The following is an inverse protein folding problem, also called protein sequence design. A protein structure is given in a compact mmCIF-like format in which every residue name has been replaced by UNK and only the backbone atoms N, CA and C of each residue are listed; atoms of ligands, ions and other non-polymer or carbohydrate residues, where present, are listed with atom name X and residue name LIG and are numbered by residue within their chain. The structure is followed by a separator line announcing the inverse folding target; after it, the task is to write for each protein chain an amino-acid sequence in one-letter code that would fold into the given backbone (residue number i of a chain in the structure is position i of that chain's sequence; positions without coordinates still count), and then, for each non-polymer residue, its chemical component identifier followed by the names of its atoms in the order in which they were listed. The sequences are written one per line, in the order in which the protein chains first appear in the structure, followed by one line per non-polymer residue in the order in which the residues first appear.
data_IF_103425209505
#
_entry.id   IF_103425209505
#
_cell.length_a   1.000
_cell.length_b   1.000
_cell.length_c   1.000
_cell.angle_alpha   90.00
_cell.angle_beta   90.00
_cell.angle_gamma   90.00
#
_symmetry.space_group_name_H-M   'P 1'
#
loop_
_entity.id
_entity.type
_entity.pdbx_description
1 polymer ?
#
# COMPACT_ATOMS: atom_id res chain seq x y z
N UNK A 1 -12.25 28.80 22.93
CA UNK A 1 -11.73 27.23 22.80
C UNK A 1 -10.89 26.69 22.32
N UNK A 2 -9.63 25.53 23.27
CA UNK A 2 -8.52 25.52 22.52
C UNK A 2 -9.10 23.83 21.84
N UNK A 3 -8.73 24.11 20.85
CA UNK A 3 -8.93 22.39 20.02
C UNK A 3 -7.59 21.99 20.36
N UNK A 4 -6.94 21.53 21.34
CA UNK A 4 -6.03 20.75 21.61
C UNK A 4 -6.28 19.41 21.09
N UNK A 5 -6.31 18.66 19.81
CA UNK A 5 -6.00 17.65 18.88
C UNK A 5 -4.70 17.63 18.64
N UNK A 6 -3.74 17.66 20.23
CA UNK A 6 -2.77 16.65 19.79
C UNK A 6 -3.23 15.33 19.44
N UNK A 7 -3.27 14.71 18.60
CA UNK A 7 -3.09 13.67 17.95
C UNK A 7 -2.17 12.81 19.00
N UNK A 8 -2.49 11.72 19.66
CA UNK A 8 -1.43 11.26 20.63
C UNK A 8 -0.44 10.40 19.73
N UNK A 9 1.00 11.14 20.46
CA UNK A 9 2.15 10.67 19.59
C UNK A 9 2.02 9.53 19.29
N UNK A 10 2.44 9.11 18.12
CA UNK A 10 2.41 7.40 17.89
C UNK A 10 3.59 6.76 18.65
N UNK A 11 3.41 5.74 19.35
CA UNK A 11 4.83 4.69 19.45
C UNK A 11 5.66 4.28 18.61
N UNK A 12 6.69 4.20 18.99
CA UNK A 12 7.75 3.11 17.91
C UNK A 12 7.26 1.94 17.94
N UNK A 13 6.72 0.62 18.90
CA UNK A 13 6.36 -0.11 18.10
C UNK A 13 4.71 -0.10 17.18
N UNK A 14 3.77 1.06 17.47
CA UNK A 14 3.30 1.03 16.40
C UNK A 14 3.04 1.19 14.93
N UNK A 15 4.47 2.49 14.91
CA UNK A 15 4.94 3.07 13.92
C UNK A 15 5.74 1.85 13.15
N UNK A 16 6.41 0.80 13.76
CA UNK A 16 6.77 -0.58 13.42
C UNK A 16 6.05 -1.03 12.81
N UNK A 17 4.60 -1.51 13.25
CA UNK A 17 3.93 -2.51 12.83
C UNK A 17 3.05 -1.45 11.82
N UNK A 18 2.88 -0.54 11.60
CA UNK A 18 2.19 0.02 10.39
C UNK A 18 3.53 0.26 9.00
N UNK A 19 4.33 0.46 9.15
CA UNK A 19 5.78 -0.22 8.42
C UNK A 19 5.63 -1.49 7.76
N UNK A 20 5.50 -2.53 8.51
CA UNK A 20 5.66 -3.93 8.41
C UNK A 20 4.18 -4.04 7.46
N UNK A 21 2.74 -3.35 8.24
CA UNK A 21 1.52 -4.05 7.52
C UNK A 21 1.44 -3.00 5.38
N UNK A 22 2.16 -1.88 5.57
CA UNK A 22 2.56 -1.32 4.38
C UNK A 22 3.01 -2.40 3.38
N UNK A 23 4.34 -2.48 3.88
CA UNK A 23 5.31 -3.24 3.53
C UNK A 23 5.03 -4.79 3.04
N UNK A 24 4.18 -5.62 3.99
CA UNK A 24 4.38 -7.05 3.39
C UNK A 24 2.54 -7.62 3.69
N UNK A 25 1.92 -6.48 4.06
CA UNK A 25 0.34 -6.85 3.63
C UNK A 25 -0.31 -6.28 2.91
N UNK A 26 -0.50 -4.92 3.07
CA UNK A 26 -1.48 -4.16 2.26
C UNK A 26 -0.96 -3.03 2.17
N UNK A 27 -0.33 -2.15 0.61
CA UNK A 27 0.28 -0.59 0.92
C UNK A 27 -1.33 -0.02 1.00
N UNK A 28 -0.77 0.96 2.14
CA UNK A 28 -2.08 2.02 2.06
C UNK A 28 -2.92 1.50 4.01
N UNK A 29 -2.75 0.69 4.14
CA UNK A 29 -3.50 -0.22 5.06
C UNK A 29 -2.46 0.33 6.58
N UNK A 30 -1.35 0.26 6.33
CA UNK A 30 -0.91 1.02 7.93
C UNK A 30 -0.52 2.41 8.11
N UNK A 31 -0.48 3.26 6.70
CA UNK A 31 -0.79 4.71 6.71
C UNK A 31 -2.33 4.63 7.53
N UNK A 32 -3.31 4.48 6.62
CA UNK A 32 -4.85 4.34 7.62
C UNK A 32 -4.64 4.13 8.90
N UNK A 33 -3.75 3.19 9.62
CA UNK A 33 -3.37 3.32 10.82
C UNK A 33 -2.74 4.04 11.47
N UNK A 34 -1.60 4.37 11.22
CA UNK A 34 -1.09 6.03 11.44
C UNK A 34 -1.90 6.91 11.47
N UNK A 35 -3.07 7.19 11.24
CA UNK A 35 -3.99 8.01 11.25
C UNK A 35 -3.95 9.47 9.94
N UNK A 36 -2.97 8.90 8.78
CA UNK A 36 -3.11 9.48 7.25
C UNK A 36 -3.89 8.67 6.55
N UNK A 37 -4.82 8.95 7.02
CA UNK A 37 -6.37 8.22 6.52
C UNK A 37 -6.45 8.20 4.44
N UNK A 38 -6.20 9.48 4.53
CA UNK A 38 -6.09 10.35 2.80
C UNK A 38 -5.65 9.56 2.13
N UNK A 39 -3.79 9.68 2.70
CA UNK A 39 -2.54 8.93 2.09
C UNK A 39 -2.85 7.45 1.70
N UNK A 40 -3.15 6.71 2.81
CA UNK A 40 -3.54 6.10 3.06
C UNK A 40 -4.36 5.07 2.15
N UNK A 41 -5.76 5.55 1.57
CA UNK A 41 -6.93 5.16 1.22
C UNK A 41 -6.41 5.37 -0.70
N UNK A 42 -5.51 6.52 -1.12
CA UNK A 42 -4.48 6.70 -2.08
C UNK A 42 -4.15 5.50 -2.22
N UNK A 43 -3.37 5.36 -1.72
CA UNK A 43 -1.98 3.73 -1.49
C UNK A 43 -2.95 2.71 -2.04
N UNK A 44 -3.82 2.29 -0.93
CA UNK A 44 -4.78 1.27 -1.29
C UNK A 44 -6.00 0.55 -2.14
N UNK A 45 -6.30 2.30 -3.01
CA UNK A 45 -6.99 2.25 -3.98
C UNK A 45 -6.05 1.51 -5.35
N UNK A 46 -4.69 2.09 -5.40
CA UNK A 46 -3.75 1.87 -6.36
C UNK A 46 -3.35 0.98 -6.67
N UNK A 47 -3.10 0.00 -5.31
CA UNK A 47 -2.31 -1.42 -5.19
C UNK A 47 -3.48 -2.04 -5.49
N UNK A 48 -4.82 -1.91 -5.19
CA UNK A 48 -6.21 -2.98 -5.70
C UNK A 48 -6.49 -2.71 -7.16
N UNK A 49 -6.38 -1.82 -7.31
CA UNK A 49 -6.29 -1.86 -8.71
C UNK A 49 -4.86 -2.03 -9.89
N UNK A 50 -4.18 -1.74 -9.44
CA UNK A 50 -2.54 -2.30 -10.19
C UNK A 50 -2.93 -4.14 -9.90
N UNK A 51 -3.31 -4.49 -8.57
CA UNK A 51 -3.15 -5.60 -8.31
C UNK A 51 -4.60 -6.46 -9.31
N UNK A 52 -5.46 -6.10 -9.43
CA UNK A 52 -6.83 -6.77 -10.20
C UNK A 52 -6.38 -6.82 -11.82
N UNK A 53 -5.52 -5.36 -11.95
CA UNK A 53 -4.62 -5.73 -13.56
C UNK A 53 -3.79 -6.64 -13.58
N UNK A 54 -2.61 -7.26 -12.83
CA UNK A 54 -2.15 -8.35 -13.05
C UNK A 54 -3.11 -9.87 -12.90
N UNK A 55 -4.49 -9.76 -11.84
CA UNK A 55 -5.38 -10.71 -12.18
C UNK A 55 -5.91 -10.69 -13.30
N UNK A 56 -6.40 -9.87 -14.05
CA UNK A 56 -7.12 -10.03 -15.67
C UNK A 56 -6.00 -10.23 -16.78
N UNK A 57 -4.74 -9.64 -16.54
CA UNK A 57 -3.67 -10.26 -17.18
C UNK A 57 -3.13 -11.51 -17.15
N UNK A 58 -3.49 -12.66 -15.85
CA UNK A 58 -3.45 -13.47 -15.40
C UNK A 58 -4.27 -14.85 -15.86
N UNK A 59 -5.90 -14.01 -15.77
CA UNK A 59 -6.56 -14.84 -16.16
C UNK A 59 -6.74 -14.91 -18.01
N UNK A 60 -6.35 -13.88 -18.30
CA UNK A 60 -6.45 -14.02 -20.23
C UNK A 60 -4.85 -14.60 -20.59
N UNK A 61 -4.57 -14.96 -19.76
CA UNK A 61 -2.97 -15.48 -19.97
C UNK A 61 -3.62 -16.84 -20.25
N UNK A 62 -3.87 -17.26 -18.75
CA UNK A 62 -4.37 -18.61 -18.64
C UNK A 62 -5.74 -19.68 -19.74
N UNK A 63 -6.29 -18.24 -20.21
CA UNK A 63 -7.62 -18.89 -21.30
C UNK A 63 -6.88 -18.75 -22.86
N UNK A 64 -6.38 -17.75 -23.21
CA UNK A 64 -5.35 -17.79 -24.17
C UNK A 64 -4.04 -19.14 -24.10
N UNK A 65 -3.80 -19.51 -23.18
CA UNK A 65 -3.12 -20.56 -23.09
C UNK A 65 -3.79 -22.10 -23.28
N UNK A 66 -5.35 -22.04 -22.56
CA UNK A 66 -6.13 -22.78 -22.47
C UNK A 66 -6.62 -22.97 -24.40
N UNK A 67 -7.12 -22.17 -25.32
CA UNK A 67 -7.04 -22.07 -26.26
C UNK A 67 -6.34 -22.54 -27.31
N UNK A 68 -5.15 -22.06 -27.20
CA UNK A 68 -4.09 -22.86 -27.92
C UNK A 68 -3.91 -23.89 -27.79
N UNK A 69 -4.26 -24.50 -26.45
CA UNK A 69 -3.95 -26.15 -26.27
C UNK A 69 -5.26 -26.77 -26.82
N UNK A 70 -6.51 -25.88 -27.09
CA UNK A 70 -7.77 -26.87 -27.38
C UNK A 70 -8.12 -26.36 -28.62
N UNK A 71 -8.02 -25.32 -29.63
CA UNK A 71 -8.85 -24.88 -30.27
C UNK A 71 -7.61 -24.76 -31.67
N UNK A 72 -6.60 -25.14 -31.09
CA UNK A 72 -4.88 -24.34 -32.18
C UNK A 72 -5.32 -22.93 -32.67
N UNK A 73 -5.34 -22.01 -31.60
CA UNK A 73 -5.68 -20.57 -31.56
C UNK A 73 -4.44 -19.91 -32.13
N UNK A 74 -4.37 -18.64 -32.64
CA UNK A 74 -3.00 -17.87 -32.67
C UNK A 74 -2.41 -17.39 -31.15
N UNK A 75 -1.76 -17.31 -30.95
CA UNK A 75 -1.12 -16.69 -29.84
C UNK A 75 -1.15 -14.93 -29.73
N UNK A 76 -2.15 -15.19 -28.92
CA UNK A 76 -2.31 -13.51 -28.31
C UNK A 76 -1.82 -13.40 -26.87
N UNK A 77 -1.19 -12.18 -26.92
CA UNK A 77 -0.39 -11.63 -25.74
C UNK A 77 -0.92 -10.78 -24.57
N UNK A 78 -1.69 -10.86 -23.82
CA UNK A 78 -1.74 -9.68 -22.74
C UNK A 78 -0.75 -9.11 -22.48
N UNK A 79 0.10 -8.69 -22.64
CA UNK A 79 1.13 -8.66 -21.65
C UNK A 79 1.50 -6.85 -21.26
N UNK A 80 0.92 -6.37 -21.92
CA UNK A 80 0.93 -4.91 -21.77
C UNK A 80 -0.28 -4.25 -20.18
N UNK A 81 -1.05 -5.43 -19.78
CA UNK A 81 -2.52 -5.56 -19.14
C UNK A 81 -1.36 -5.88 -17.80
N UNK A 82 -0.66 -6.63 -17.79
CA UNK A 82 0.36 -7.38 -16.22
C UNK A 82 1.35 -6.26 -16.36
N UNK A 83 2.18 -5.51 -17.27
CA UNK A 83 3.11 -4.36 -17.18
C UNK A 83 2.70 -3.46 -16.59
N UNK A 84 1.76 -2.80 -17.06
CA UNK A 84 0.58 -1.62 -16.43
C UNK A 84 0.35 -2.10 -15.11
N UNK A 85 -0.67 -3.30 -14.62
CA UNK A 85 -1.13 -3.30 -13.52
C UNK A 85 0.59 -3.31 -12.43
N UNK A 86 1.37 -3.93 -12.85
CA UNK A 86 2.60 -4.08 -12.21
C UNK A 86 3.65 -2.75 -11.82
N UNK A 87 3.35 -1.76 -12.77
CA UNK A 87 4.07 -0.57 -12.60
C UNK A 87 2.58 0.00 -11.55
N UNK A 88 1.80 -0.08 -11.90
CA UNK A 88 0.53 0.76 -11.00
C UNK A 88 0.60 0.14 -9.50
N UNK A 89 0.84 -1.11 -9.24
CA UNK A 89 1.06 -1.95 -8.22
C UNK A 89 2.56 -0.85 -7.31
N UNK A 90 3.54 -0.99 -8.51
CA UNK A 90 5.01 -0.90 -7.87
C UNK A 90 4.76 0.50 -7.39
N UNK A 91 3.88 1.21 -8.20
CA UNK A 91 4.14 2.91 -7.69
C UNK A 91 3.24 3.44 -6.32
N UNK A 92 2.64 2.63 -5.93
CA UNK A 92 1.44 2.51 -4.97
C UNK A 92 2.27 1.62 -3.67
N UNK A 93 3.33 0.63 -4.21
CA UNK A 93 4.20 0.45 -3.01
C UNK A 93 5.09 1.21 -2.52
N UNK A 94 5.70 1.69 -3.68
CA UNK A 94 7.16 2.71 -3.42
C UNK A 94 6.73 3.92 -2.57
N UNK A 95 4.98 4.09 -2.83
CA UNK A 95 4.59 5.56 -2.51
C UNK A 95 4.36 4.92 -0.69
N UNK A 96 3.73 3.51 -0.46
CA UNK A 96 3.96 3.28 1.10
C UNK A 96 4.84 3.39 1.63
N UNK A 97 5.76 3.05 0.68
CA UNK A 97 7.15 3.08 2.03
C UNK A 97 7.53 3.92 2.53
N UNK A 98 7.69 5.50 1.69
CA UNK A 98 7.90 6.68 1.51
C UNK A 98 7.46 7.26 2.88
N UNK A 99 5.71 7.08 2.96
CA UNK A 99 5.21 6.93 3.59
C UNK A 99 5.19 6.92 5.19
N UNK A 100 5.76 5.20 5.13
CA UNK A 100 6.14 4.69 6.12
C UNK A 100 6.88 4.91 6.68
N UNK A 101 8.16 5.60 6.20
CA UNK A 101 9.70 5.72 6.47
C UNK A 101 9.41 7.33 7.56
N UNK A 102 7.99 8.31 6.33
CA UNK A 102 8.17 9.25 7.23
C UNK A 102 7.36 9.11 9.01
N UNK A 103 6.56 8.12 8.67
CA UNK A 103 5.36 7.80 10.24
C UNK A 103 6.86 7.34 11.04
N UNK A 104 7.81 6.53 10.45
CA UNK A 104 9.07 6.06 11.58
C UNK A 104 9.70 7.04 11.83
N UNK A 105 10.20 8.36 11.21
CA UNK A 105 10.12 9.17 11.40
C UNK A 105 10.07 9.96 12.58
N UNK A 106 8.58 10.08 12.64
CA UNK A 106 8.12 11.54 13.47
C UNK A 106 7.76 10.59 14.79
N UNK A 107 7.91 9.27 14.85
CA UNK A 107 7.77 8.79 15.64
C UNK A 107 8.94 8.68 16.67
N UNK A 108 9.95 8.44 16.03
CA UNK A 108 11.21 8.63 16.20
C UNK A 108 11.49 10.00 17.24
N UNK A 109 11.36 11.36 16.91
CA UNK A 109 11.32 13.10 17.22
C UNK A 109 10.09 12.71 18.01
N UNK A 110 9.07 12.38 18.27
CA UNK A 110 8.26 12.70 18.86
C UNK A 110 7.79 11.27 19.82
N UNK A 111 8.40 11.05 20.83
CA UNK A 111 8.28 9.88 21.88
C UNK A 111 6.93 9.68 22.78
N UNK A 112 5.62 9.03 22.38
CA UNK A 112 4.60 8.89 23.52
C UNK A 112 4.68 8.66 24.77
N UNK A 113 5.64 8.40 24.68
CA UNK A 113 6.25 8.32 26.76
C UNK A 113 6.95 9.27 27.42
N UNK A 114 6.96 10.83 26.92
CA UNK A 114 7.41 11.99 27.73
C UNK A 114 6.17 12.17 28.40
N UNK A 115 6.08 12.40 29.83
CA UNK A 115 4.97 12.53 30.68
C UNK A 115 4.45 13.84 30.79
N UNK A 116 3.39 14.12 30.48
CA UNK A 116 2.83 15.54 30.38
C UNK A 116 3.48 16.69 31.89
N UNK A 117 4.42 17.76 30.65
CA UNK A 117 5.10 18.27 32.11
C UNK A 117 3.93 19.20 32.87
N UNK A 118 3.76 19.29 34.03
CA UNK A 118 2.93 20.25 34.98
C UNK A 118 3.28 21.83 34.62
N UNK A 119 2.38 22.26 34.17
CA UNK A 119 2.91 24.08 34.10
C UNK A 119 3.42 24.31 35.49
#
# INVERSE_FOLDING_TARGET
MRTSSAGKALSRATARNCFLINQFATPGLGSIMAGRRWVGCGQLLLALAGFAMVLGWFALLANNFYQQLMDDAPPQSPAWLGKAGAVVFGLAWLWSLVTSLSILRSAKDNPANVPPRLP
#
